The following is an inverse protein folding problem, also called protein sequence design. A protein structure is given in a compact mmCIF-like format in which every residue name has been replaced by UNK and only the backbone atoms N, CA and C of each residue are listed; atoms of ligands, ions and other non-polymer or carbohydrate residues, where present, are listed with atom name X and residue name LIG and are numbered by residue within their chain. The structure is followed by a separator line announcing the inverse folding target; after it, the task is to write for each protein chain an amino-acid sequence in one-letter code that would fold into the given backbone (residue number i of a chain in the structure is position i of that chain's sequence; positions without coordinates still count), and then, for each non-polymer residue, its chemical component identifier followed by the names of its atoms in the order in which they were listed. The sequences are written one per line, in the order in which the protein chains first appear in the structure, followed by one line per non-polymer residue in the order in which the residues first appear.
data_IF_538982657107
#
_entry.id   IF_538982657107
#
_cell.length_a   1.000
_cell.length_b   1.000
_cell.length_c   1.000
_cell.angle_alpha   90.00
_cell.angle_beta   90.00
_cell.angle_gamma   90.00
#
_symmetry.space_group_name_H-M   'P 1'
#
loop_
_entity.id
_entity.type
_entity.pdbx_description
1 polymer ?
#
# COMPACT_ATOMS: atom_id res chain seq x y z
N UNK A 1 -20.44 -7.53 -0.41
CA UNK A 1 -19.26 -7.77 -0.38
C UNK A 1 -18.29 -7.23 -0.94
N UNK A 2 -17.32 -6.38 -0.22
CA UNK A 2 -16.15 -5.67 -0.70
C UNK A 2 -15.68 -6.12 -1.79
N UNK A 3 -15.05 -5.56 -2.68
CA UNK A 3 -14.00 -6.31 -3.63
C UNK A 3 -12.73 -4.93 -4.50
N UNK A 4 -12.24 -5.41 -4.77
CA UNK A 4 -10.99 -4.50 -5.68
C UNK A 4 -10.41 -5.03 -7.09
N UNK A 5 -10.69 -4.18 -7.66
CA UNK A 5 -10.11 -4.54 -9.49
C UNK A 5 -9.42 -3.28 -9.78
N UNK A 6 -8.67 -3.80 -11.13
CA UNK A 6 -7.90 -3.20 -12.05
C UNK A 6 -8.56 -2.98 -13.16
N UNK A 7 -9.01 -1.91 -13.79
CA UNK A 7 -8.86 -1.23 -14.93
C UNK A 7 -7.99 -0.52 -15.79
N UNK A 8 -7.76 -1.07 -16.72
CA UNK A 8 -6.89 -0.17 -17.56
C UNK A 8 -7.42 0.21 -19.00
N UNK A 9 -7.05 1.14 -19.89
CA UNK A 9 -6.81 1.76 -20.47
C UNK A 9 -6.09 1.19 -21.48
N UNK A 10 -6.28 0.89 -23.13
CA UNK A 10 -5.42 0.36 -23.45
C UNK A 10 -5.16 0.98 -25.14
N UNK A 11 -4.02 1.16 -26.10
CA UNK A 11 -4.29 1.44 -27.27
C UNK A 11 -4.53 0.46 -28.14
N UNK A 12 -4.30 0.85 -29.53
CA UNK A 12 -5.46 0.00 -30.38
C UNK A 12 -4.07 -1.00 -31.03
N UNK A 13 -3.46 -1.05 -30.18
CA UNK A 13 -1.99 -2.38 -30.14
C UNK A 13 -2.40 -3.28 -28.84
N UNK A 14 -2.98 -2.62 -27.88
CA UNK A 14 -3.84 -3.22 -26.94
C UNK A 14 -2.65 -3.19 -25.55
N UNK A 15 -1.86 -2.25 -26.02
CA UNK A 15 -0.60 -1.70 -24.64
C UNK A 15 -1.39 -1.12 -23.87
N UNK A 16 -1.40 -0.72 -22.49
CA UNK A 16 -1.61 -0.30 -21.69
C UNK A 16 -1.13 0.93 -21.51
N UNK A 17 -2.09 1.89 -21.51
CA UNK A 17 -1.70 3.86 -21.93
C UNK A 17 -2.08 4.17 -19.94
N UNK A 18 -2.99 3.40 -19.19
CA UNK A 18 -3.27 4.09 -18.01
C UNK A 18 -4.42 2.96 -16.95
N UNK A 19 -3.87 2.80 -16.02
CA UNK A 19 -5.34 1.94 -15.57
C UNK A 19 -5.80 2.80 -13.94
N UNK A 20 -6.53 2.17 -13.54
CA UNK A 20 -7.32 2.46 -12.41
C UNK A 20 -7.68 1.06 -11.61
N UNK A 21 -7.18 1.68 -10.05
CA UNK A 21 -8.28 0.82 -9.49
C UNK A 21 -9.35 0.77 -9.09
N UNK A 22 -10.12 0.08 -8.60
CA UNK A 22 -11.94 0.34 -8.13
C UNK A 22 -11.70 -0.56 -7.15
N UNK A 23 -12.20 0.64 -6.18
CA UNK A 23 -12.50 -0.45 -4.13
C UNK A 23 -13.65 -0.35 -4.02
N UNK A 24 -14.30 -1.30 -4.43
CA UNK A 24 -15.77 -2.04 -3.87
C UNK A 24 -15.99 -1.96 -2.40
N UNK A 25 -16.32 -0.77 -1.77
CA UNK A 25 -16.24 -0.61 0.05
C UNK A 25 -17.75 -0.13 0.34
N UNK A 26 -18.11 -0.49 1.83
CA UNK A 26 -19.40 0.02 2.08
C UNK A 26 -18.40 1.63 2.54
N UNK A 27 -19.00 2.88 2.27
CA UNK A 27 -18.61 4.10 2.68
C UNK A 27 -17.59 3.90 4.05
N UNK A 28 -15.90 4.43 3.51
CA UNK A 28 -15.43 4.67 4.65
C UNK A 28 -15.53 5.78 5.14
N UNK A 29 -15.66 5.71 6.59
CA UNK A 29 -16.10 7.20 7.96
C UNK A 29 -14.70 7.60 7.70
N UNK A 30 -14.83 9.38 8.00
CA UNK A 30 -13.78 9.85 8.28
C UNK A 30 -13.63 9.78 9.72
N UNK A 31 -12.18 10.28 10.11
CA UNK A 31 -11.78 9.79 11.27
C UNK A 31 -10.81 10.95 12.01
N UNK A 32 -11.20 11.92 13.10
CA UNK A 32 -10.22 13.10 13.32
C UNK A 32 -9.67 12.49 14.68
N UNK A 33 -8.33 12.56 14.40
CA UNK A 33 -7.45 12.38 15.62
C UNK A 33 -7.24 13.45 16.27
N UNK A 34 -6.61 13.15 17.65
CA UNK A 34 -6.18 14.59 18.30
C UNK A 34 -5.53 15.66 17.99
N UNK A 35 -4.55 15.17 16.91
CA UNK A 35 -3.77 16.31 16.37
C UNK A 35 -4.79 17.35 14.88
N UNK A 36 -6.10 16.77 14.64
CA UNK A 36 -6.70 17.88 14.07
C UNK A 36 -6.72 17.11 12.50
N UNK A 37 -6.10 15.80 12.25
CA UNK A 37 -5.97 15.02 11.27
C UNK A 37 -7.20 14.71 10.87
N UNK A 38 -7.26 14.40 9.69
CA UNK A 38 -8.65 13.13 9.25
C UNK A 38 -7.86 12.45 8.60
N UNK A 39 -7.97 10.96 8.91
CA UNK A 39 -7.82 9.76 8.14
C UNK A 39 -9.03 9.13 7.64
N UNK A 40 -8.91 8.19 6.77
CA UNK A 40 -10.16 6.65 6.69
C UNK A 40 -10.20 6.11 8.06
N UNK A 41 -11.09 5.43 7.82
CA UNK A 41 -11.06 4.38 9.08
C UNK A 41 -10.35 2.82 8.97
N UNK A 42 -9.63 2.98 7.61
CA UNK A 42 -9.05 1.87 6.83
C UNK A 42 -8.19 1.97 6.32
N UNK A 43 -7.16 1.32 6.04
CA UNK A 43 -6.14 1.23 4.74
C UNK A 43 -6.94 1.01 3.01
N UNK A 44 -6.51 1.35 2.25
CA UNK A 44 -6.85 1.57 1.11
C UNK A 44 -6.96 0.08 0.54
N UNK A 45 -8.13 -0.39 -0.10
CA UNK A 45 -8.69 -1.91 -0.63
C UNK A 45 -8.79 -2.56 1.08
N UNK A 46 -8.89 -2.39 1.85
CA UNK A 46 -9.59 -2.72 3.24
C UNK A 46 -11.15 -3.15 2.91
N UNK A 47 -12.06 -3.44 2.93
CA UNK A 47 -13.63 -3.48 3.19
C UNK A 47 -14.14 -3.48 4.27
N UNK A 48 -13.49 -3.61 5.28
CA UNK A 48 -14.04 -3.93 6.80
C UNK A 48 -13.18 -3.13 7.33
N UNK A 49 -13.44 -3.09 9.08
CA UNK A 49 -12.68 -2.46 10.01
C UNK A 49 -12.11 -3.42 11.49
N UNK A 50 -13.42 -4.31 11.50
CA UNK A 50 -13.32 -5.97 12.28
C UNK A 50 -11.81 -5.78 12.55
N UNK A 51 -11.52 -5.98 14.09
CA UNK A 51 -10.09 -6.16 14.41
C UNK A 51 -9.92 -7.48 14.39
N UNK A 52 -9.03 -8.09 13.79
CA UNK A 52 -8.07 -9.49 13.18
C UNK A 52 -8.82 -9.99 11.79
N UNK A 53 -10.33 -9.51 11.45
CA UNK A 53 -10.76 -10.05 9.93
C UNK A 53 -9.86 -9.48 8.59
N UNK A 54 -9.86 -10.75 7.87
CA UNK A 54 -8.97 -10.54 6.71
C UNK A 54 -9.55 -9.14 5.59
N UNK A 55 -10.61 -8.89 6.15
CA UNK A 55 -11.34 -7.49 5.38
C UNK A 55 -10.73 -6.17 5.85
N UNK A 56 -9.95 -6.15 7.28
CA UNK A 56 -8.87 -5.05 7.54
C UNK A 56 -8.15 -4.74 6.90
N UNK A 57 -7.65 -5.72 6.13
CA UNK A 57 -5.98 -5.93 5.82
C UNK A 57 -6.02 -5.09 4.50
N UNK A 58 -5.49 -3.97 4.13
CA UNK A 58 -5.55 -3.33 2.80
C UNK A 58 -4.42 -3.29 1.61
N UNK A 59 -4.43 -3.24 0.91
CA UNK A 59 -3.43 -3.73 -0.64
C UNK A 59 -2.14 -2.46 -0.34
N UNK A 60 -1.02 -3.19 -1.22
CA UNK A 60 0.36 -2.25 -0.93
C UNK A 60 0.32 -1.47 -2.05
N UNK A 61 1.39 -0.50 -1.53
CA UNK A 61 1.96 0.18 -2.38
C UNK A 61 2.95 0.30 -2.71
N UNK A 62 3.60 0.17 -3.98
CA UNK A 62 5.29 0.86 -4.01
C UNK A 62 4.98 2.58 -3.66
N UNK A 63 6.01 3.44 -3.31
CA UNK A 63 5.81 4.94 -2.96
C UNK A 63 6.14 5.87 -4.19
N UNK A 64 5.22 6.56 -4.47
CA UNK A 64 4.75 7.04 -5.68
C UNK A 64 4.50 6.62 -6.90
N UNK A 65 3.66 5.62 -6.43
CA UNK A 65 2.97 4.85 -7.12
C UNK A 65 1.41 4.77 -7.01
N UNK A 66 0.31 4.79 -8.09
CA UNK A 66 -0.95 4.79 -8.22
C UNK A 66 -1.39 3.49 -7.88
N UNK A 67 -0.95 2.13 -8.88
CA UNK A 67 -1.32 1.30 -8.83
C UNK A 67 -1.04 -0.12 -7.69
N UNK A 68 -1.58 -0.62 -6.91
CA UNK A 68 -1.84 -1.92 -5.79
C UNK A 68 -1.22 -2.88 -5.71
N UNK A 69 -0.84 -3.96 -5.07
CA UNK A 69 -0.39 -5.18 -4.90
C UNK A 69 -1.13 -5.90 -4.02
N UNK A 70 -1.46 -7.01 -4.55
CA UNK A 70 -2.03 -7.87 -3.39
C UNK A 70 -1.59 -7.66 -1.84
N UNK A 71 -2.73 -7.72 -1.10
CA UNK A 71 -2.25 -8.00 0.31
C UNK A 71 -1.64 -8.98 1.16
N UNK A 72 -1.15 -9.29 1.93
CA UNK A 72 -1.21 -10.41 2.98
C UNK A 72 -2.46 -10.40 4.15
N UNK A 73 -2.33 -11.63 4.85
CA UNK A 73 -3.40 -11.30 5.97
C UNK A 73 -2.20 -11.23 7.36
N UNK A 74 -1.95 -11.19 8.68
CA UNK A 74 -1.32 -11.58 9.31
C UNK A 74 -0.80 -12.94 9.62
N UNK A 75 -1.54 -14.21 9.27
CA UNK A 75 -1.55 -15.58 8.93
C UNK A 75 -0.64 -15.77 8.24
N UNK A 76 -0.87 -15.00 7.05
CA UNK A 76 0.06 -16.20 5.49
C UNK A 76 1.97 -15.76 6.28
N UNK A 77 2.49 -17.01 6.21
CA UNK A 77 3.50 -17.34 6.00
C UNK A 77 4.52 -17.49 5.00
N UNK A 78 3.80 -17.82 3.67
CA UNK A 78 4.12 -17.55 2.33
C UNK A 78 4.57 -16.52 1.56
N UNK A 79 6.31 -16.74 1.18
CA UNK A 79 7.18 -15.82 1.04
C UNK A 79 6.79 -16.33 -0.57
N UNK A 80 5.77 -16.90 -1.06
CA UNK A 80 5.60 -17.06 -2.70
C UNK A 80 5.07 -15.82 -3.25
N UNK A 81 5.71 -15.05 -3.80
CA UNK A 81 5.62 -13.75 -4.65
C UNK A 81 4.20 -14.01 -5.39
N UNK A 82 3.35 -13.51 -5.21
CA UNK A 82 2.17 -12.58 -6.35
C UNK A 82 1.27 -13.93 -6.58
N UNK A 83 1.51 -15.02 -5.99
CA UNK A 83 0.58 -16.45 -6.48
C UNK A 83 -0.94 -15.50 -5.73
N UNK A 84 -1.20 -14.89 -4.63
CA UNK A 84 -2.23 -14.79 -4.25
C UNK A 84 -3.17 -13.78 -4.56
N UNK A 85 -2.56 -13.22 -5.53
CA UNK A 85 -2.51 -12.02 -6.11
C UNK A 85 -4.28 -12.14 -7.03
N UNK A 86 -4.33 -13.46 -7.63
CA UNK A 86 -5.17 -14.28 -8.73
C UNK A 86 -6.34 -14.43 -7.52
N UNK A 87 -6.77 -14.17 -6.55
CA UNK A 87 -7.97 -14.33 -5.91
C UNK A 87 -8.87 -12.91 -5.19
N UNK A 88 -7.80 -12.37 -5.62
CA UNK A 88 -8.15 -10.38 -5.32
C UNK A 88 -8.31 -9.68 -6.48
N UNK A 89 -7.63 -9.87 -7.45
CA UNK A 89 -7.92 -9.54 -8.97
C UNK A 89 -9.01 -10.51 -9.89
N UNK A 90 -9.49 -9.70 -10.36
CA UNK A 90 -10.29 -10.55 -11.61
C UNK A 90 -9.55 -9.96 -13.02
N UNK A 91 -8.45 -10.22 -13.13
CA UNK A 91 -7.79 -10.07 -14.55
C UNK A 91 -8.65 -10.86 -15.60
N UNK A 92 -8.84 -9.52 -16.35
CA UNK A 92 -9.98 -10.87 -17.70
C UNK A 92 -9.13 -12.03 -18.18
N UNK A 93 -9.77 -13.04 -17.72
CA UNK A 93 -9.05 -14.48 -18.55
C UNK A 93 -8.25 -14.02 -19.56
N UNK A 94 -8.84 -13.66 -20.38
CA UNK A 94 -8.18 -13.15 -22.17
C UNK A 94 -6.82 -12.51 -21.68
N UNK A 95 -6.62 -11.96 -20.64
CA UNK A 95 -5.51 -11.46 -20.33
C UNK A 95 -4.50 -12.29 -19.41
N UNK A 96 -5.10 -13.07 -18.65
CA UNK A 96 -4.35 -13.60 -17.73
C UNK A 96 -2.48 -13.87 -18.15
N UNK A 97 -2.60 -14.33 -19.00
CA UNK A 97 -1.18 -14.70 -18.65
C UNK A 97 -0.15 -13.73 -19.29
N UNK A 98 -0.61 -12.32 -19.52
CA UNK A 98 0.13 -11.42 -20.07
C UNK A 98 0.24 -9.70 -19.05
N UNK A 99 -0.86 -10.45 -18.32
CA UNK A 99 -1.52 -9.47 -17.52
C UNK A 99 -1.40 -9.65 -15.95
N UNK A 100 -1.06 -10.75 -15.58
CA UNK A 100 -0.58 -11.20 -13.93
C UNK A 100 0.20 -10.57 -12.96
N UNK A 101 0.14 -10.52 -11.92
CA UNK A 101 1.02 -9.84 -10.97
C UNK A 101 2.38 -10.77 -11.40
N UNK A 102 3.53 -9.56 -11.33
CA UNK A 102 4.49 -10.37 -11.68
C UNK A 102 5.99 -9.40 -10.84
N UNK A 103 7.51 -9.81 -10.59
CA UNK A 103 7.93 -8.92 -10.22
C UNK A 103 9.05 -8.82 -11.36
N UNK A 104 9.77 -7.56 -11.81
CA UNK A 104 10.44 -6.82 -12.47
C UNK A 104 11.70 -6.33 -12.17
N UNK A 105 12.68 -6.53 -12.60
CA UNK A 105 13.78 -5.88 -12.06
C UNK A 105 15.00 -5.21 -13.03
N UNK A 106 15.50 -3.94 -12.63
CA UNK A 106 16.91 -3.81 -13.28
C UNK A 106 16.05 -1.81 -14.26
N UNK A 107 17.37 -1.48 -14.29
CA UNK A 107 17.01 0.35 -14.98
C UNK A 107 16.10 0.46 -15.94
N UNK A 108 15.81 -0.66 -16.86
CA UNK A 108 15.19 -0.28 -18.25
C UNK A 108 13.60 -0.22 -17.61
N UNK A 109 13.26 -1.33 -16.64
CA UNK A 109 11.83 -1.25 -16.30
C UNK A 109 11.39 -0.48 -15.12
N UNK A 110 12.36 0.26 -14.62
CA UNK A 110 12.26 1.18 -13.33
C UNK A 110 12.06 2.53 -14.15
N UNK A 111 11.09 2.89 -14.51
CA UNK A 111 10.28 4.25 -14.77
C UNK A 111 9.10 4.28 -15.19
N UNK A 112 8.31 5.55 -14.99
CA UNK A 112 6.95 6.15 -14.91
C UNK A 112 6.49 5.28 -15.61
N UNK A 113 7.11 5.75 -17.14
CA UNK A 113 6.00 4.76 -18.37
C UNK A 113 6.29 3.55 -18.54
N UNK A 114 7.17 2.85 -17.84
CA UNK A 114 7.00 1.28 -17.55
C UNK A 114 5.85 0.85 -16.93
N UNK A 115 5.97 1.78 -15.55
CA UNK A 115 5.07 1.42 -14.28
C UNK A 115 3.41 2.05 -14.73
N UNK A 116 3.33 2.28 -15.88
CA UNK A 116 1.88 3.20 -16.34
C UNK A 116 1.58 1.79 -17.10
N UNK A 117 2.34 1.57 -18.31
CA UNK A 117 2.61 0.34 -19.14
C UNK A 117 1.82 -0.54 -18.21
N UNK A 118 2.52 -0.98 -17.06
CA UNK A 118 2.83 -2.51 -16.75
C UNK A 118 1.55 -2.21 -14.86
N UNK A 119 0.86 -2.10 -14.87
CA UNK A 119 0.45 -1.75 -13.76
C UNK A 119 0.36 -2.94 -12.48
N UNK A 120 0.23 -3.79 -12.75
CA UNK A 120 0.97 -5.34 -12.27
C UNK A 120 1.97 -5.42 -11.71
N UNK A 121 2.97 -4.85 -12.64
CA UNK A 121 4.51 -5.43 -12.13
C UNK A 121 4.99 -4.54 -10.74
N UNK A 122 5.23 -5.16 -9.84
CA UNK A 122 6.49 -4.66 -8.65
C UNK A 122 7.40 -4.83 -9.46
N UNK A 123 7.91 -3.22 -9.71
CA UNK A 123 8.96 -3.23 -9.73
C UNK A 123 10.54 -2.69 -8.86
N UNK A 124 11.70 -3.03 -9.20
CA UNK A 124 13.15 -2.99 -8.44
C UNK A 124 14.30 -2.87 -9.08
N UNK A 125 14.53 -1.36 -8.35
CA UNK A 125 15.78 -1.64 -9.51
C UNK A 125 17.06 -2.08 -8.48
N UNK A 126 17.04 -3.29 -8.29
CA UNK A 126 18.31 -4.01 -8.07
C UNK A 126 19.50 -3.92 -8.48
N UNK A 127 20.57 -3.01 -8.38
CA UNK A 127 22.05 -3.22 -8.61
C UNK A 127 22.19 -1.75 -8.00
N UNK A 128 21.52 -0.92 -8.09
CA UNK A 128 22.04 0.50 -8.13
C UNK A 128 22.52 0.94 -6.58
N UNK A 129 23.82 0.90 -6.32
CA UNK A 129 24.06 0.73 -5.07
C UNK A 129 23.53 1.81 -4.27
N UNK A 130 22.97 1.89 -2.96
CA UNK A 130 22.35 2.89 -2.09
C UNK A 130 21.15 3.70 -2.80
N UNK A 131 20.59 2.88 -3.98
CA UNK A 131 19.28 3.80 -4.00
C UNK A 131 18.14 2.41 -3.61
N UNK A 132 17.37 2.78 -3.01
CA UNK A 132 16.03 1.99 -2.27
C UNK A 132 14.90 2.58 -2.63
N UNK A 133 14.63 2.87 -4.07
CA UNK A 133 13.50 3.37 -5.15
C UNK A 133 13.92 2.45 -6.27
N UNK A 134 12.26 2.18 -6.53
CA UNK A 134 11.71 1.38 -7.39
C UNK A 134 12.13 1.80 -9.16
N UNK A 135 12.03 3.77 -8.83
CA UNK A 135 12.53 4.23 -9.80
C UNK A 135 14.05 4.28 -10.00
N UNK A 136 14.79 4.04 -11.04
CA UNK A 136 15.84 4.09 -11.49
C UNK A 136 16.63 6.21 -11.41
N UNK A 137 15.81 7.00 -11.84
CA UNK A 137 15.74 8.13 -11.29
C UNK A 137 14.67 8.30 -10.46
N UNK A 138 14.95 8.76 -9.38
CA UNK A 138 14.57 8.83 -7.68
C UNK A 138 13.52 10.25 -8.04
N UNK A 139 12.01 10.71 -7.95
CA UNK A 139 11.37 11.96 -7.87
C UNK A 139 10.60 11.80 -6.69
N UNK A 140 10.22 12.94 -6.06
CA UNK A 140 9.73 13.42 -4.80
C UNK A 140 8.15 13.83 -5.11
N UNK A 141 8.07 13.89 -6.49
CA UNK A 141 6.76 14.81 -6.87
C UNK A 141 5.60 14.13 -6.79
N UNK A 142 5.72 12.54 -6.96
CA UNK A 142 4.75 11.68 -7.14
C UNK A 142 3.72 11.76 -6.13
N UNK A 143 4.12 11.21 -4.89
CA UNK A 143 3.17 11.82 -3.95
C UNK A 143 3.60 12.81 -2.96
N UNK A 144 2.73 14.08 -2.93
CA UNK A 144 2.68 15.35 -2.63
C UNK A 144 1.83 15.71 -1.62
N UNK A 145 2.17 17.18 -1.54
CA UNK A 145 1.03 17.98 0.34
C UNK A 145 -0.05 18.65 -1.35
N UNK A 146 0.12 18.58 -2.97
CA UNK A 146 -0.81 18.23 -3.44
C UNK A 146 -0.70 17.14 -4.19
N UNK A 147 -2.50 16.62 -4.25
CA UNK A 147 -3.00 15.24 -4.55
C UNK A 147 -2.30 15.15 -6.22
N UNK A 148 -1.75 14.10 -6.62
CA UNK A 148 -1.23 14.15 -7.83
C UNK A 148 -2.14 12.76 -8.88
N UNK A 149 -1.80 12.27 -9.96
CA UNK A 149 -2.13 11.67 -10.46
C UNK A 149 -1.75 10.49 -10.46
N UNK A 150 -0.49 10.50 -9.43
CA UNK A 150 -0.24 8.84 -8.93
C UNK A 150 -0.25 8.45 -7.65
N UNK A 151 -1.54 9.11 -6.71
CA UNK A 151 -1.75 9.83 -5.27
C UNK A 151 -2.73 8.23 -5.78
N UNK A 152 -2.80 7.51 -4.93
CA UNK A 152 -3.30 6.29 -4.87
C UNK A 152 -5.44 6.50 -4.22
N UNK A 153 -5.23 7.24 -3.65
CA UNK A 153 -6.11 7.18 -2.62
C UNK A 153 -7.28 8.35 -3.63
N UNK A 154 -8.62 8.02 -3.16
CA UNK A 154 -9.91 8.81 -3.56
C UNK A 154 -10.19 9.80 -4.26
N UNK A 155 -10.67 10.48 -4.34
CA UNK A 155 -10.66 11.89 -4.88
C UNK A 155 -11.50 12.51 -3.29
N UNK A 156 -10.87 13.42 -3.22
CA UNK A 156 -10.77 14.64 -1.91
C UNK A 156 -9.71 14.17 -0.87
N UNK A 157 -8.99 12.51 -1.14
CA UNK A 157 -8.47 12.03 -0.11
C UNK A 157 -7.28 12.23 -0.43
N UNK A 158 -5.88 12.10 0.02
CA UNK A 158 -4.26 11.93 -1.01
C UNK A 158 -3.72 11.33 0.50
N UNK A 159 -2.81 10.78 0.40
CA UNK A 159 -1.30 9.85 1.10
C UNK A 159 -1.02 10.71 2.09
N UNK A 160 -1.30 10.52 3.46
CA UNK A 160 -0.93 11.13 4.47
C UNK A 160 0.45 12.25 4.95
N UNK A 161 0.42 13.07 5.29
CA UNK A 161 1.20 14.04 5.27
C UNK A 161 2.24 13.21 6.30
N UNK A 162 3.63 13.87 6.36
CA UNK A 162 4.51 13.03 7.46
C UNK A 162 4.48 12.98 8.86
N UNK A 163 3.56 14.49 9.07
CA UNK A 163 3.41 14.75 10.46
C UNK A 163 2.25 14.67 11.14
N UNK A 164 1.05 13.49 9.59
CA UNK A 164 0.05 13.06 9.92
C UNK A 164 -0.19 11.61 11.64
N UNK A 165 1.14 11.20 11.35
CA UNK A 165 1.81 9.74 12.24
C UNK A 165 2.78 10.08 13.14
N UNK A 166 3.14 12.14 13.49
CA UNK A 166 3.67 11.98 14.43
C UNK A 166 3.07 11.66 16.11
N UNK A 167 2.04 11.47 16.19
CA UNK A 167 1.08 11.40 17.62
C UNK A 167 0.87 10.03 17.54
N UNK A 168 1.09 8.84 16.71
CA UNK A 168 1.07 7.64 16.66
C UNK A 168 2.17 6.72 17.05
N UNK A 169 3.63 7.59 17.15
CA UNK A 169 4.87 6.33 17.92
C UNK A 169 5.76 7.50 17.64
N UNK A 170 6.11 7.31 19.06
CA UNK A 170 7.78 8.40 19.36
C UNK A 170 9.28 8.24 18.13
N UNK A 171 9.44 9.34 18.38
CA UNK A 171 10.73 9.34 17.64
C UNK A 171 11.95 8.55 16.83
N UNK A 172 11.02 6.85 17.82
CA UNK A 172 11.92 5.85 17.19
C UNK A 172 11.31 4.86 16.73
N UNK A 173 10.61 5.27 16.01
CA UNK A 173 9.19 4.95 15.32
C UNK A 173 8.18 3.21 16.49
N UNK A 174 8.08 3.61 17.53
CA UNK A 174 7.80 2.85 18.57
C UNK A 174 6.01 3.18 18.75
N UNK A 175 5.14 2.94 19.36
CA UNK A 175 4.17 3.72 19.88
C UNK A 175 3.97 3.51 21.06
N UNK A 176 3.41 4.68 21.57
CA UNK A 176 3.35 5.77 22.90
C UNK A 176 2.48 4.44 24.08
N UNK A 177 2.80 4.73 25.22
CA UNK A 177 2.59 3.51 26.10
C UNK A 177 1.48 4.42 26.74
N UNK A 178 0.23 3.59 26.60
CA UNK A 178 -0.90 4.31 27.36
C UNK A 178 -1.61 5.16 25.72
N UNK A 179 -1.24 5.30 24.89
CA UNK A 179 -2.08 5.58 23.70
C UNK A 179 -2.54 4.84 22.28
N UNK A 180 -1.84 3.25 23.13
CA UNK A 180 -2.40 2.11 22.08
C UNK A 180 -2.24 0.89 22.70
N UNK A 181 -2.77 0.06 22.09
CA UNK A 181 -3.11 -1.63 22.93
C UNK A 181 -2.48 -2.42 21.59
N UNK A 182 -1.81 -3.36 22.09
CA UNK A 182 -1.21 -4.59 21.42
C UNK A 182 -1.95 -5.60 21.60
N UNK A 183 -2.77 -6.33 19.79
CA UNK A 183 -3.75 -7.42 20.12
C UNK A 183 -3.26 -8.20 19.66
N UNK A 184 -2.01 -9.47 20.42
CA UNK A 184 -1.68 -10.72 19.73
C UNK A 184 -1.91 -11.57 19.26
N UNK A 185 -3.60 -11.79 19.42
CA UNK A 185 -4.32 -12.66 19.19
C UNK A 185 -5.14 -11.79 17.34
N UNK A 186 -5.32 -10.98 17.25
CA UNK A 186 -5.68 -10.40 15.72
C UNK A 186 -4.69 -9.63 15.46
N UNK A 187 -3.24 -9.56 15.98
CA UNK A 187 -1.99 -9.22 14.73
C UNK A 187 -2.09 -7.68 14.63
N UNK A 188 -2.76 -6.82 15.62
CA UNK A 188 -2.52 -5.41 15.49
C UNK A 188 -2.24 -4.11 16.26
N UNK A 189 -2.51 -3.30 16.56
CA UNK A 189 -2.40 -2.20 16.96
C UNK A 189 -3.56 -1.06 17.24
N UNK A 190 -4.36 -1.50 18.44
CA UNK A 190 -5.13 -0.29 18.34
C UNK A 190 -4.70 0.95 19.38
N UNK A 191 -4.86 2.24 18.51
CA UNK A 191 -4.59 4.00 18.95
C UNK A 191 -5.43 4.23 19.75
N UNK A 192 -5.30 4.69 20.64
CA UNK A 192 -6.47 5.84 21.85
C UNK A 192 -6.28 6.73 21.57
N UNK A 193 -7.25 7.51 21.07
CA UNK A 193 -7.75 9.13 21.13
C UNK A 193 -8.86 9.51 21.60
N UNK A 194 -8.68 9.79 23.42
CA UNK A 194 -9.66 10.10 23.91
C UNK A 194 -10.94 9.17 23.52
N UNK A 195 -11.87 9.11 23.17
CA UNK A 195 -12.64 7.83 23.12
C UNK A 195 -12.71 7.13 21.89
N UNK A 196 -11.99 7.80 20.64
CA UNK A 196 -11.75 7.07 19.44
C UNK A 196 -10.62 6.26 20.05
N UNK A 197 -11.33 4.85 19.35
CA UNK A 197 -10.14 3.63 19.02
C UNK A 197 -10.19 2.95 17.58
N UNK A 198 -8.92 2.92 17.26
CA UNK A 198 -8.84 2.68 15.56
C UNK A 198 -7.53 1.26 15.78
N UNK A 199 -7.77 0.39 15.40
CA UNK A 199 -7.23 -0.75 14.93
C UNK A 199 -6.67 -0.73 13.56
N UNK A 200 -5.32 -1.25 13.70
CA UNK A 200 -4.39 -0.70 12.64
C UNK A 200 -3.99 -2.34 12.82
N UNK A 201 -3.91 -3.12 11.03
CA UNK A 201 -3.20 -4.61 11.06
C UNK A 201 -1.75 -4.49 11.35
N UNK A 202 -0.87 -5.10 11.44
CA UNK A 202 0.22 -6.03 11.01
C UNK A 202 0.62 -6.20 9.89
N UNK A 203 0.19 -5.73 8.92
CA UNK A 203 0.25 -6.23 7.83
C UNK A 203 1.74 -6.77 7.47
N UNK A 204 2.59 -6.04 7.92
CA UNK A 204 4.02 -6.58 6.84
C UNK A 204 3.98 -5.61 6.25
N UNK A 205 5.08 -6.29 4.79
CA UNK A 205 5.33 -5.33 3.73
C UNK A 205 5.98 -5.97 2.74
N UNK A 206 5.84 -5.53 1.75
CA UNK A 206 6.48 -6.24 0.10
C UNK A 206 8.05 -5.98 0.14
N UNK A 207 8.82 -6.96 0.13
CA UNK A 207 10.54 -6.47 0.21
C UNK A 207 10.45 -5.94 -1.02
N UNK A 208 11.69 -4.79 -1.63
CA UNK A 208 11.73 -3.98 -2.39
C UNK A 208 12.38 -4.55 -3.54
N UNK A 209 13.26 -5.85 -2.89
CA UNK A 209 13.71 -6.52 -4.04
C UNK A 209 13.40 -7.40 -4.67
N UNK A 210 12.24 -8.29 -4.07
CA UNK A 210 11.62 -9.57 -4.63
C UNK A 210 10.32 -9.42 -5.10
N UNK A 211 9.54 -8.41 -4.22
CA UNK A 211 8.02 -7.92 -3.85
C UNK A 211 7.34 -9.28 -3.14
N UNK A 212 7.81 -10.26 -2.91
CA UNK A 212 7.67 -10.74 -1.86
C UNK A 212 7.36 -10.38 -0.68
N UNK A 213 6.43 -10.99 0.46
CA UNK A 213 5.64 -10.54 1.65
C UNK A 213 6.72 -10.71 2.80
N UNK A 214 6.75 -9.90 3.26
CA UNK A 214 7.27 -10.09 4.67
C UNK A 214 6.95 -9.17 5.75
N UNK A 215 7.43 -9.58 6.84
CA UNK A 215 6.76 -8.68 8.51
C UNK A 215 5.78 -9.02 8.75
N UNK A 216 5.40 -10.49 8.47
CA UNK A 216 4.26 -10.88 8.82
C UNK A 216 3.86 -11.23 10.11
N UNK A 217 3.22 -11.50 10.68
CA UNK A 217 2.14 -11.96 12.26
C UNK A 217 3.77 -11.95 13.24
N UNK A 218 4.65 -12.60 12.66
CA UNK A 218 5.91 -12.98 13.76
C UNK A 218 6.85 -12.10 14.07
N UNK A 219 6.59 -10.78 13.35
CA UNK A 219 7.64 -9.71 13.27
C UNK A 219 7.00 -8.53 14.01
N UNK A 220 5.54 -8.67 14.15
CA UNK A 220 4.29 -7.90 14.52
C UNK A 220 4.67 -6.64 13.97
N UNK A 221 4.83 -6.62 12.32
CA UNK A 221 5.41 -5.15 12.21
C UNK A 221 4.38 -4.78 10.83
N UNK A 222 3.99 -3.44 11.55
CA UNK A 222 3.21 -2.84 10.32
C UNK A 222 3.50 -1.40 9.75
N UNK A 223 3.62 -1.34 8.18
CA UNK A 223 4.29 -0.32 7.67
C UNK A 223 2.85 0.54 6.51
N UNK A 224 2.76 1.94 7.31
CA UNK A 224 1.84 2.83 6.58
C UNK A 224 2.72 4.10 5.98
N UNK A 225 1.78 4.05 4.80
CA UNK A 225 3.08 5.35 4.07
C UNK A 225 2.86 7.00 3.93
N UNK A 226 3.59 7.70 4.52
CA UNK A 226 3.65 8.87 3.70
C UNK A 226 3.82 9.56 2.63
N UNK A 227 3.31 11.09 2.29
CA UNK A 227 3.97 11.28 1.13
C UNK A 227 5.16 11.61 0.93
N UNK A 228 5.89 11.30 2.52
CA UNK A 228 7.56 12.26 2.65
C UNK A 228 8.46 11.20 2.01
N UNK A 229 9.39 12.00 1.64
CA UNK A 229 10.59 11.19 0.84
C UNK A 229 11.83 12.14 1.71
N UNK A 230 12.64 10.93 2.25
CA UNK A 230 14.19 11.38 2.66
C UNK A 230 14.57 10.37 1.62
N UNK A 231 15.80 11.81 1.42
CA UNK A 231 16.54 11.00 0.17
C UNK A 231 16.33 11.05 -0.75
N UNK A 232 16.48 9.44 -0.88
CA UNK A 232 16.59 8.19 -2.16
C UNK A 232 15.42 7.39 -1.76
N UNK A 233 15.02 7.11 -0.60
CA UNK A 233 13.90 6.47 0.78
C UNK A 233 12.52 7.16 0.57
N UNK A 234 11.46 6.90 0.07
CA UNK A 234 10.00 6.92 -0.07
C UNK A 234 9.66 6.56 2.31
N UNK A 235 9.20 7.54 3.01
CA UNK A 235 8.65 6.94 4.38
C UNK A 235 7.33 7.15 4.58
#
# INVERSE_FOLDING_TARGET
EGQCRVIALADAAGEIVWSWHLWFTPEPRMVTYANGRVLLDRSLGAVGTTPGSAEAYGLYYQWGRKDPFCGGTATETSATAFAQAAENSVVNPAFADTHAWKQESGAAVSTLEYAAAHPLSFLSNKGATGVYDWLAKPRADLWNTAKTCYDPCPVGYKVPDRDTWDDFADDQDRYVDGTSEWDGEKYGMTYIFGDLRDWYPTSGYRNRDKGNLAGLATTRTGHYWSNYRSGNIGR
#
